data_IF_608767713902
#
_entry.id   IF_608767713902
#
_cell.length_a   1.000
_cell.length_b   1.000
_cell.length_c   1.000
_cell.angle_alpha   90.00
_cell.angle_beta   90.00
_cell.angle_gamma   90.00
#
_symmetry.space_group_name_H-M   'P 1'
#
loop_
_entity.id
_entity.type
_entity.pdbx_description
1 polymer ?
#
# COMPACT_ATOMS: atom_id res chain seq x y z
N UNK A 1 53.82 -64.29 3.32
CA UNK A 1 52.42 -64.36 3.60
C UNK A 1 51.87 -63.02 4.64
N UNK A 2 52.62 -62.48 5.58
CA UNK A 2 52.49 -60.92 6.48
C UNK A 2 52.38 -60.01 5.43
N UNK A 3 53.54 -59.49 4.12
CA UNK A 3 53.46 -58.41 3.25
C UNK A 3 52.39 -58.55 2.18
N UNK A 4 51.45 -59.51 1.84
CA UNK A 4 50.72 -59.90 1.41
C UNK A 4 49.23 -59.49 1.67
N UNK A 5 48.85 -60.08 3.18
CA UNK A 5 47.79 -59.11 3.83
C UNK A 5 47.88 -58.01 4.40
N UNK A 6 48.90 -57.53 4.44
CA UNK A 6 49.32 -55.85 4.92
C UNK A 6 48.54 -54.83 3.05
N UNK A 7 49.50 -55.29 2.69
CA UNK A 7 49.07 -54.64 1.12
C UNK A 7 47.80 -54.64 0.91
N UNK A 8 46.71 -55.95 1.22
CA UNK A 8 45.60 -56.06 0.96
C UNK A 8 44.69 -55.65 1.82
N UNK A 9 45.05 -55.33 3.13
CA UNK A 9 44.56 -54.74 4.05
C UNK A 9 44.45 -53.10 4.14
N UNK A 10 45.52 -52.51 3.46
CA UNK A 10 46.08 -51.73 3.54
C UNK A 10 44.77 -50.67 1.99
N UNK A 11 45.41 -51.56 1.08
CA UNK A 11 44.69 -50.78 -0.43
C UNK A 11 43.35 -51.13 -0.11
N UNK A 12 42.87 -51.83 0.41
CA UNK A 12 41.48 -52.01 0.79
C UNK A 12 40.69 -51.19 2.08
N UNK A 13 41.45 -50.86 2.97
CA UNK A 13 41.13 -49.57 4.25
C UNK A 13 41.28 -48.17 3.49
N UNK A 14 42.24 -47.96 2.22
CA UNK A 14 42.21 -46.95 1.76
C UNK A 14 41.17 -46.74 0.82
N UNK A 15 41.12 -47.64 -0.01
CA UNK A 15 40.00 -47.71 -1.11
C UNK A 15 38.83 -46.92 -0.29
N UNK A 16 38.87 -48.03 0.69
CA UNK A 16 37.26 -48.11 0.88
C UNK A 16 37.25 -46.57 2.05
N UNK A 17 38.13 -46.11 2.39
CA UNK A 17 37.92 -44.84 3.41
C UNK A 17 38.02 -43.54 2.26
N UNK A 18 38.79 -43.73 1.11
CA UNK A 18 38.71 -42.91 0.22
C UNK A 18 37.22 -43.11 -0.53
N UNK A 19 36.58 -44.10 -0.95
CA UNK A 19 35.57 -43.66 -1.63
C UNK A 19 34.58 -43.31 -0.74
N UNK A 20 34.50 -43.82 0.00
CA UNK A 20 33.19 -43.34 1.23
C UNK A 20 33.15 -42.27 1.72
N UNK A 21 34.52 -41.69 1.90
CA UNK A 21 34.58 -40.45 2.17
C UNK A 21 34.39 -39.55 1.21
N UNK A 22 34.72 -39.64 -0.01
CA UNK A 22 34.23 -38.70 -1.23
C UNK A 22 33.23 -39.06 -1.72
N UNK A 23 32.65 -40.08 -1.71
CA UNK A 23 31.11 -40.10 -2.19
C UNK A 23 30.00 -39.55 -0.94
N UNK A 24 29.98 -40.03 0.44
CA UNK A 24 29.39 -39.62 1.39
C UNK A 24 29.72 -38.12 1.42
N UNK A 25 30.54 -37.71 1.74
CA UNK A 25 30.83 -36.28 1.68
C UNK A 25 30.65 -35.22 0.07
N UNK A 26 30.76 -35.80 -1.01
CA UNK A 26 30.48 -35.03 -1.79
C UNK A 26 29.03 -35.31 -2.10
N UNK A 27 28.13 -36.53 -2.02
CA UNK A 27 26.74 -36.49 -2.61
C UNK A 27 26.13 -36.02 -1.00
N UNK A 28 26.27 -35.88 0.20
CA UNK A 28 25.79 -35.60 1.22
C UNK A 28 25.71 -33.61 1.18
N UNK A 29 27.32 -33.38 1.26
CA UNK A 29 27.29 -32.23 1.08
C UNK A 29 26.49 -30.99 -0.35
N UNK A 30 26.48 -31.81 -1.26
CA UNK A 30 25.63 -31.38 -2.57
C UNK A 30 24.40 -31.34 -2.57
N UNK A 31 23.71 -32.58 -1.79
CA UNK A 31 22.53 -33.03 -2.06
C UNK A 31 21.77 -32.06 -0.78
N UNK A 32 22.34 -31.98 0.28
CA UNK A 32 22.01 -31.23 1.40
C UNK A 32 22.02 -30.05 1.46
N UNK A 33 23.43 -29.10 0.90
CA UNK A 33 23.28 -27.97 0.63
C UNK A 33 22.34 -27.33 -0.40
N UNK A 34 22.31 -28.26 -1.52
CA UNK A 34 21.83 -27.42 -2.76
C UNK A 34 19.88 -27.42 -2.51
N UNK A 35 20.08 -28.83 -1.49
CA UNK A 35 18.28 -29.34 -1.43
C UNK A 35 17.60 -27.80 -0.73
N UNK A 36 18.70 -28.13 0.63
CA UNK A 36 18.22 -27.29 2.11
C UNK A 36 18.45 -26.02 1.61
N UNK A 37 19.41 -25.29 0.71
CA UNK A 37 19.67 -23.73 0.53
C UNK A 37 19.08 -23.95 -0.48
N UNK A 38 18.42 -24.40 -1.68
CA UNK A 38 17.38 -24.12 -2.45
C UNK A 38 16.35 -23.84 -2.39
N UNK A 39 15.63 -25.05 -1.54
CA UNK A 39 14.61 -25.09 -1.22
C UNK A 39 14.18 -23.82 -0.24
N UNK A 40 15.03 -23.85 1.29
CA UNK A 40 14.50 -22.73 2.08
C UNK A 40 15.27 -21.89 1.97
N UNK A 41 15.52 -21.41 1.19
CA UNK A 41 16.02 -19.85 0.59
C UNK A 41 15.02 -19.44 -0.14
N UNK A 42 14.60 -20.42 -1.20
CA UNK A 42 13.48 -19.74 -2.22
C UNK A 42 12.21 -19.68 -1.64
N UNK A 43 12.01 -20.63 -0.87
CA UNK A 43 10.81 -20.98 0.16
C UNK A 43 10.02 -19.71 0.94
N UNK A 44 11.18 -19.58 1.86
CA UNK A 44 11.93 -18.45 2.91
C UNK A 44 11.67 -16.88 1.87
N UNK A 45 12.39 -16.97 1.13
CA UNK A 45 12.54 -15.69 0.29
C UNK A 45 11.04 -15.13 -0.36
N UNK A 46 10.71 -16.25 -1.34
CA UNK A 46 9.55 -16.00 -1.96
C UNK A 46 8.01 -15.93 -1.23
N UNK A 47 8.07 -16.13 0.08
CA UNK A 47 6.84 -16.45 0.81
C UNK A 47 7.04 -15.23 1.90
N UNK A 48 8.31 -15.36 2.51
CA UNK A 48 8.83 -13.59 3.09
C UNK A 48 8.20 -12.17 1.93
N UNK A 49 8.73 -12.13 1.02
CA UNK A 49 8.63 -11.26 0.02
C UNK A 49 7.41 -11.04 -0.68
N UNK A 50 6.72 -11.97 -0.71
CA UNK A 50 5.14 -12.35 -1.35
C UNK A 50 4.34 -11.97 -0.20
N UNK A 51 4.27 -12.14 0.99
CA UNK A 51 3.71 -11.74 2.34
C UNK A 51 3.61 -10.01 2.62
N UNK A 52 5.20 -9.43 2.42
CA UNK A 52 5.71 -8.12 3.02
C UNK A 52 4.94 -7.33 0.98
N UNK A 53 4.88 -7.48 0.51
CA UNK A 53 4.11 -7.18 -0.96
C UNK A 53 2.80 -6.98 -0.65
N UNK A 54 2.10 -8.35 -0.43
CA UNK A 54 0.39 -8.21 -0.17
C UNK A 54 0.61 -7.17 1.19
N UNK A 55 0.90 -7.64 1.99
CA UNK A 55 0.88 -6.56 3.54
C UNK A 55 0.93 -5.38 3.13
N UNK A 56 2.00 -4.76 2.25
CA UNK A 56 2.37 -3.36 1.99
C UNK A 56 1.22 -2.61 1.08
N UNK A 57 0.93 -3.83 0.07
CA UNK A 57 -0.12 -2.62 -0.93
C UNK A 57 -1.38 -2.97 -0.51
N UNK A 58 -1.92 -3.83 0.48
CA UNK A 58 -2.93 -3.61 1.29
C UNK A 58 -3.29 -2.78 2.09
N UNK A 59 -1.96 -2.25 3.28
CA UNK A 59 -2.16 -1.60 4.58
C UNK A 59 -1.80 -0.20 3.67
N UNK A 60 -0.99 0.27 2.71
CA UNK A 60 -0.36 1.17 1.78
C UNK A 60 -1.37 1.97 1.03
N UNK A 61 -1.48 0.79 0.41
CA UNK A 61 -2.37 1.22 -1.21
C UNK A 61 -3.68 1.66 -0.56
N UNK A 62 -4.61 0.69 0.03
CA UNK A 62 -5.83 1.01 0.27
C UNK A 62 -6.19 1.78 1.31
N UNK A 63 -5.72 1.43 2.79
CA UNK A 63 -5.68 2.85 3.36
C UNK A 63 -5.32 3.86 3.15
N UNK A 64 -4.30 4.30 2.98
CA UNK A 64 -3.88 5.63 2.70
C UNK A 64 -5.21 6.39 1.66
N UNK A 65 -4.58 5.29 0.27
CA UNK A 65 -5.62 6.09 -0.92
C UNK A 65 -7.13 6.34 -0.33
N UNK A 66 -7.87 5.15 0.37
CA UNK A 66 -8.67 5.66 1.22
C UNK A 66 -9.11 6.71 1.93
N UNK A 67 -8.35 6.60 2.66
CA UNK A 67 -8.51 7.91 3.65
C UNK A 67 -8.03 9.44 3.36
N UNK A 68 -7.14 9.17 1.92
CA UNK A 68 -6.60 10.13 1.13
C UNK A 68 -8.35 10.97 0.47
N UNK A 69 -8.66 10.16 0.07
CA UNK A 69 -9.54 9.97 -1.20
C UNK A 69 -11.38 10.62 -0.39
N UNK A 70 -11.39 9.88 0.88
CA UNK A 70 -12.35 10.26 1.74
C UNK A 70 -12.44 11.73 2.29
N UNK A 71 -11.10 12.32 2.72
CA UNK A 71 -10.59 13.36 3.55
C UNK A 71 -10.43 14.48 1.99
N UNK A 72 -10.25 14.16 1.41
CA UNK A 72 -10.29 15.35 0.29
C UNK A 72 -11.51 15.20 -0.28
N UNK A 73 -12.56 14.30 -0.23
CA UNK A 73 -14.28 14.55 -0.90
C UNK A 73 -14.66 14.96 0.13
N UNK A 74 -14.39 14.72 1.32
CA UNK A 74 -14.86 15.10 2.74
C UNK A 74 -14.99 16.99 2.56
N UNK A 75 -13.75 17.02 2.99
CA UNK A 75 -13.52 18.51 2.56
C UNK A 75 -13.44 19.56 1.62
N UNK A 76 -13.51 18.53 0.08
CA UNK A 76 -13.84 19.75 -0.77
C UNK A 76 -15.34 19.84 -0.92
N UNK A 77 -16.19 18.46 -0.63
CA UNK A 77 -17.69 19.07 -0.53
C UNK A 77 -17.94 19.87 0.76
N UNK A 78 -17.14 19.73 1.70
CA UNK A 78 -17.67 20.24 2.96
C UNK A 78 -17.59 22.39 2.77
N UNK A 79 -16.05 22.89 2.34
CA UNK A 79 -15.72 23.84 2.09
C UNK A 79 -16.48 24.44 0.99
N UNK A 80 -16.12 23.25 -0.21
CA UNK A 80 -17.52 23.82 -1.45
C UNK A 80 -18.87 24.39 -1.35
N UNK A 81 -19.57 23.46 -0.39
CA UNK A 81 -20.73 23.29 -0.13
C UNK A 81 -21.16 25.15 0.53
N UNK A 82 -20.60 24.81 1.72
CA UNK A 82 -20.72 25.48 3.01
C UNK A 82 -20.21 27.31 2.56
N UNK A 83 -19.03 27.12 1.66
CA UNK A 83 -18.54 28.68 1.19
C UNK A 83 -19.78 29.02 0.17
N UNK A 84 -19.66 27.95 -0.73
CA UNK A 84 -20.71 28.31 -2.22
C UNK A 84 -22.54 28.60 -1.59
N UNK A 85 -22.77 27.53 -1.15
CA UNK A 85 -24.34 28.02 -0.25
C UNK A 85 -24.25 29.62 0.61
N UNK A 86 -23.29 28.91 1.76
CA UNK A 86 -23.02 30.21 2.83
C UNK A 86 -22.94 32.09 1.72
N UNK A 87 -21.88 32.05 1.08
CA UNK A 87 -21.10 33.49 0.17
C UNK A 87 -22.81 33.83 -0.69
N UNK A 88 -22.99 32.20 -1.66
CA UNK A 88 -24.07 33.06 -2.83
C UNK A 88 -25.22 33.26 -1.93
N UNK A 89 -25.92 32.01 -0.91
CA UNK A 89 -27.52 32.19 -0.49
C UNK A 89 -27.46 33.90 0.52
N UNK A 90 -25.96 33.77 0.78
CA UNK A 90 -25.93 35.01 1.70
C UNK A 90 -25.99 36.45 1.14
N UNK A 91 -24.71 36.53 0.36
CA UNK A 91 -24.79 37.75 -0.92
C UNK A 91 -26.04 37.65 -2.02
N UNK A 92 -26.70 36.93 -2.33
CA UNK A 92 -27.49 36.98 -3.20
C UNK A 92 -29.11 36.97 -2.97
N UNK A 93 -29.11 37.02 -1.53
CA UNK A 93 -30.45 36.98 -0.46
C UNK A 93 -30.43 38.53 -0.07
N UNK A 94 -29.37 38.89 0.49
CA UNK A 94 -29.24 40.06 1.90
C UNK A 94 -28.85 41.12 -0.02
N UNK A 95 -28.60 41.37 -1.05
CA UNK A 95 -28.20 42.05 -2.09
C UNK A 95 -29.74 42.16 -3.17
N UNK A 96 -30.33 40.86 -3.16
CA UNK A 96 -31.37 41.03 -4.04
C UNK A 96 -32.86 41.36 -2.94
N UNK A 97 -32.81 41.19 -1.98
CA UNK A 97 -33.57 41.42 -1.14
C UNK A 97 -33.47 43.06 -0.34
N UNK A 98 -32.36 43.37 -0.05
CA UNK A 98 -32.31 44.68 0.37
C UNK A 98 -32.54 45.64 -1.28
N UNK A 99 -31.56 45.42 -1.99
CA UNK A 99 -31.62 46.74 -2.91
C UNK A 99 -33.72 46.37 -3.45
N UNK A 100 -33.83 45.17 -4.20
CA UNK A 100 -35.43 44.98 -4.62
C UNK A 100 -36.44 45.44 -3.85
N UNK A 101 -36.21 45.43 -2.47
CA UNK A 101 -37.10 46.06 -1.05
C UNK A 101 -37.55 47.47 -1.10
N UNK A 102 -35.63 47.80 -0.97
CA UNK A 102 -35.55 49.32 -0.81
C UNK A 102 -36.01 50.22 -1.73
N UNK A 103 -35.63 49.52 -3.03
CA UNK A 103 -35.55 50.28 -4.10
C UNK A 103 -37.32 50.26 -4.98
N UNK A 104 -38.00 49.16 -4.77
CA UNK A 104 -39.17 48.95 -4.98
C UNK A 104 -40.08 49.59 -3.92
N UNK A 105 -39.81 49.91 -2.36
CA UNK A 105 -40.79 50.13 -1.94
C UNK A 105 -40.77 52.10 -1.72
N UNK A 106 -39.18 52.37 -1.58
CA UNK A 106 -38.86 53.31 -1.71
C UNK A 106 -39.72 54.21 -2.71
N UNK A 107 -39.07 53.80 -4.05
CA UNK A 107 -40.13 54.58 -5.24
C UNK A 107 -40.84 54.24 -5.61
N UNK A 108 -41.87 53.25 -5.14
CA UNK A 108 -43.52 53.11 -5.26
C UNK A 108 -44.25 53.89 -3.93
N UNK A 109 -43.56 53.53 -2.93
CA UNK A 109 -44.13 54.76 -1.68
C UNK A 109 -44.16 56.34 -2.24
N UNK A 110 -43.07 56.68 -2.44
CA UNK A 110 -42.65 58.07 -3.02
C UNK A 110 -43.16 58.32 -3.80
N UNK A 111 -43.61 57.42 -5.35
CA UNK A 111 -44.17 57.77 -6.17
C UNK A 111 -45.63 58.19 -6.29
N UNK A 112 -46.47 56.80 -5.53
CA UNK A 112 -47.82 56.51 -4.83
C UNK A 112 -48.04 57.93 -4.11
N UNK A 113 -47.28 58.47 -3.05
CA UNK A 113 -47.73 59.82 -1.73
C UNK A 113 -47.70 61.19 -2.90
N UNK A 114 -46.57 61.51 -3.77
CA UNK A 114 -46.51 62.38 -4.61
C UNK A 114 -47.39 62.30 -5.65
N UNK A 115 -48.56 61.61 -6.33
CA UNK A 115 -49.20 61.53 -7.38
C UNK A 115 -50.61 61.58 -6.38
N UNK A 116 -50.66 61.23 -5.49
CA UNK A 116 -51.52 60.72 -4.33
C UNK A 116 -52.31 62.08 -3.57
N UNK A 117 -51.22 63.23 -3.20
CA UNK A 117 -51.21 64.38 -2.83
C UNK A 117 -51.78 65.40 -4.30
#
# INVERSE_FOLDING_TARGET
MNIHIYIHTFMHTYIHTYIHTYIHTYIHTYIHTYIHTYIHTYIHTCMHACMHACMHTYIHTYIHTCMHACMHACMHTYIHTYIHTYIHTYIHTYIHTYIHTYIHTYIHTYIHTYIHY
#
